data_IF_457630431802
#
_entry.id   IF_457630431802
#
_cell.length_a   1.000
_cell.length_b   1.000
_cell.length_c   1.000
_cell.angle_alpha   90.00
_cell.angle_beta   90.00
_cell.angle_gamma   90.00
#
_symmetry.space_group_name_H-M   'P 1'
#
loop_
_entity.id
_entity.type
_entity.pdbx_description
1 polymer ?
#
# COMPACT_ATOMS: atom_id res chain seq x y z
N UNK A 1 21.45 -9.15 15.81
CA UNK A 1 22.80 -8.38 15.74
C UNK A 1 23.21 -7.71 16.59
N UNK A 2 24.78 -7.20 16.29
CA UNK A 2 25.54 -6.65 17.40
C UNK A 2 25.45 -5.12 17.37
N UNK A 3 24.55 -4.66 16.23
CA UNK A 3 24.73 -3.23 16.28
C UNK A 3 25.32 -3.33 14.59
N UNK A 4 24.71 -1.37 14.27
CA UNK A 4 24.74 -0.56 13.45
C UNK A 4 26.44 -0.23 13.49
N UNK A 5 27.42 -0.23 12.64
CA UNK A 5 28.64 0.25 13.15
C UNK A 5 29.14 1.48 13.08
N UNK A 6 29.56 2.36 14.21
CA UNK A 6 29.67 3.19 14.48
C UNK A 6 28.72 4.33 14.36
N UNK A 7 27.14 3.55 15.07
CA UNK A 7 25.76 4.34 14.82
C UNK A 7 25.23 3.92 15.85
N UNK A 8 25.24 4.02 17.42
CA UNK A 8 25.29 3.96 18.52
C UNK A 8 23.75 4.20 18.54
N UNK A 9 22.93 5.68 17.93
CA UNK A 9 21.97 5.76 18.35
C UNK A 9 20.51 4.93 17.65
N UNK A 10 21.10 4.56 16.32
CA UNK A 10 20.49 3.52 15.42
C UNK A 10 20.38 2.25 15.67
N UNK A 11 21.29 1.72 16.28
CA UNK A 11 21.25 0.50 17.46
C UNK A 11 20.35 0.54 18.55
N UNK A 12 20.80 1.64 19.26
CA UNK A 12 19.54 1.89 20.40
C UNK A 12 18.53 1.85 19.92
N UNK A 13 17.87 2.97 18.63
CA UNK A 13 16.46 2.55 18.36
C UNK A 13 15.91 1.40 17.76
N UNK A 14 16.56 0.35 17.29
CA UNK A 14 16.76 -0.74 16.65
C UNK A 14 16.08 -1.85 17.88
N UNK A 15 16.38 -1.58 18.41
CA UNK A 15 15.49 -2.81 19.57
C UNK A 15 14.93 -2.16 20.64
N UNK A 16 13.62 -2.99 21.67
CA UNK A 16 12.72 -2.86 22.24
C UNK A 16 13.44 -2.50 23.85
N UNK A 17 12.33 -2.57 24.93
CA UNK A 17 13.01 -2.51 26.34
C UNK A 17 13.46 -3.89 26.44
N UNK A 18 13.23 -5.07 26.06
CA UNK A 18 13.22 -6.08 26.14
C UNK A 18 14.29 -6.86 25.41
N UNK A 19 14.88 -5.74 24.78
CA UNK A 19 16.04 -6.37 23.82
C UNK A 19 15.65 -7.48 22.37
N UNK A 20 14.57 -7.01 21.76
CA UNK A 20 13.99 -7.68 20.69
C UNK A 20 14.55 -6.31 19.95
N UNK A 21 14.89 -7.26 18.61
CA UNK A 21 15.28 -6.16 17.29
C UNK A 21 13.96 -6.18 16.46
N UNK A 22 14.21 -4.34 16.27
CA UNK A 22 12.69 -4.23 15.63
C UNK A 22 12.63 -4.21 13.92
N UNK A 23 12.10 -5.32 13.15
CA UNK A 23 12.53 -5.44 11.93
C UNK A 23 11.55 -4.78 11.23
N UNK A 24 10.56 -3.96 11.43
CA UNK A 24 9.41 -3.13 11.05
C UNK A 24 8.31 -3.77 10.19
N UNK A 25 8.69 -5.28 10.24
CA UNK A 25 7.36 -5.67 9.51
C UNK A 25 6.28 -6.42 10.16
N UNK A 26 5.11 -6.05 10.03
CA UNK A 26 3.94 -6.39 10.92
C UNK A 26 3.72 -8.14 10.39
N UNK A 27 3.09 -9.10 11.69
CA UNK A 27 2.97 -10.11 11.66
C UNK A 27 1.81 -10.31 12.01
N UNK A 28 0.87 -11.42 11.53
CA UNK A 28 -0.30 -11.65 12.85
C UNK A 28 -0.01 -13.40 12.57
N UNK A 29 -0.76 -14.59 13.18
CA UNK A 29 -0.75 -15.63 13.15
C UNK A 29 -1.60 -16.19 12.01
N UNK A 30 -1.03 -17.20 11.82
CA UNK A 30 -1.51 -17.94 10.35
C UNK A 30 -3.27 -18.58 10.58
N UNK A 31 -3.58 -19.27 11.81
CA UNK A 31 -4.21 -19.45 12.77
C UNK A 31 -4.59 -18.80 13.97
N UNK A 32 -5.12 -18.02 14.43
CA UNK A 32 -5.50 -17.69 15.83
C UNK A 32 -5.13 -18.75 16.95
N UNK A 33 -6.13 -19.61 16.81
CA UNK A 33 -6.41 -20.95 18.07
C UNK A 33 -4.94 -21.90 17.99
N UNK A 34 -4.65 -21.98 16.35
CA UNK A 34 -2.99 -22.83 16.59
C UNK A 34 -1.86 -22.19 16.26
N UNK A 35 -0.93 -21.65 17.10
CA UNK A 35 0.47 -21.15 16.41
C UNK A 35 1.00 -22.01 16.18
N UNK A 36 1.44 -23.22 15.94
CA UNK A 36 2.39 -24.00 15.33
C UNK A 36 2.05 -23.93 13.80
N UNK A 37 0.98 -23.38 13.42
CA UNK A 37 0.63 -22.76 12.02
C UNK A 37 1.75 -21.77 11.42
N UNK A 38 2.51 -21.10 12.13
CA UNK A 38 3.07 -20.15 11.80
C UNK A 38 2.43 -18.50 11.88
N UNK A 39 3.60 -17.76 11.11
CA UNK A 39 3.28 -16.31 11.13
C UNK A 39 2.71 -16.10 9.64
N UNK A 40 2.48 -14.99 9.40
CA UNK A 40 2.01 -14.91 7.75
C UNK A 40 2.47 -12.80 8.08
N UNK A 41 3.00 -12.86 6.52
CA UNK A 41 3.57 -11.33 7.10
C UNK A 41 2.40 -10.50 7.03
N UNK A 42 2.22 -9.13 7.22
CA UNK A 42 0.91 -8.32 6.74
C UNK A 42 1.34 -7.05 6.74
N UNK A 43 2.61 -6.89 6.34
CA UNK A 43 3.23 -5.59 5.71
C UNK A 43 4.31 -5.06 6.75
N UNK A 44 4.05 -3.72 6.27
CA UNK A 44 5.61 -2.63 6.88
C UNK A 44 4.77 -1.95 8.06
N UNK A 45 4.99 -1.86 9.42
CA UNK A 45 4.29 -1.16 10.55
C UNK A 45 4.48 0.36 10.33
N UNK A 46 5.96 0.75 9.48
CA UNK A 46 6.44 2.02 8.84
C UNK A 46 5.15 2.44 7.54
N UNK A 47 4.54 1.90 7.14
CA UNK A 47 3.89 2.26 5.79
C UNK A 47 2.07 2.20 6.33
N UNK A 48 1.71 1.67 7.19
CA UNK A 48 0.21 1.94 8.04
C UNK A 48 0.38 3.11 8.43
N UNK A 49 -1.33 3.44 8.13
CA UNK A 49 -1.69 4.60 8.43
C UNK A 49 -2.99 5.24 9.55
N UNK A 50 -3.27 5.76 9.71
CA UNK A 50 -4.81 6.24 10.38
C UNK A 50 -5.56 7.40 9.44
N UNK A 51 -6.78 7.02 8.98
CA UNK A 51 -7.71 8.19 8.64
C UNK A 51 -8.39 9.08 9.24
N UNK A 52 -8.20 10.37 8.91
CA UNK A 52 -9.12 11.23 10.03
C UNK A 52 -9.72 10.96 10.72
N UNK A 53 -10.54 9.29 10.49
CA UNK A 53 -11.98 9.43 11.26
C UNK A 53 -11.24 8.28 12.60
N UNK A 54 -9.68 8.08 12.60
CA UNK A 54 -8.67 7.05 13.67
C UNK A 54 -8.77 6.04 13.45
N UNK A 55 -9.42 5.50 12.34
CA UNK A 55 -9.39 4.05 11.48
C UNK A 55 -7.95 3.98 11.09
N UNK A 56 -7.46 2.57 11.66
CA UNK A 56 -6.15 1.92 11.16
C UNK A 56 -6.43 1.46 9.44
N UNK A 57 -5.13 1.78 8.85
CA UNK A 57 -5.26 1.12 7.09
C UNK A 57 -3.95 0.48 7.17
N UNK A 58 -4.54 -1.15 7.20
CA UNK A 58 -3.15 -1.76 6.77
C UNK A 58 -2.56 -1.90 5.27
N UNK A 59 -1.73 -1.46 5.11
CA UNK A 59 -1.15 -0.75 3.22
C UNK A 59 -0.98 -2.56 2.77
N UNK A 60 -0.39 -3.02 3.91
CA UNK A 60 0.30 -4.14 2.80
C UNK A 60 -0.40 -5.18 2.14
N UNK A 61 -1.93 -5.48 3.44
CA UNK A 61 -2.61 -6.61 3.48
C UNK A 61 -3.85 -5.99 2.37
N UNK A 62 -3.93 -4.48 1.98
CA UNK A 62 -4.90 -3.95 1.64
C UNK A 62 -4.60 -3.72 -0.14
N UNK A 63 -3.67 -3.21 -0.50
CA UNK A 63 -2.50 -3.16 -1.66
C UNK A 63 -2.74 -4.79 -2.49
N UNK A 64 -1.99 -5.95 -1.50
CA UNK A 64 -2.42 -7.18 -2.17
C UNK A 64 -3.57 -7.85 -2.30
N UNK A 65 -5.02 -6.97 -1.98
CA UNK A 65 -6.28 -7.50 -1.93
C UNK A 65 -6.76 -6.32 -3.49
N UNK A 66 -6.20 -5.25 -3.49
CA UNK A 66 -6.56 -4.24 -4.66
C UNK A 66 -6.06 -4.97 -5.68
N UNK A 67 -4.71 -5.73 -5.84
CA UNK A 67 -4.34 -6.08 -7.22
C UNK A 67 -4.67 -7.32 -7.60
N UNK A 68 -5.23 -8.12 -6.31
CA UNK A 68 -5.61 -9.31 -7.27
C UNK A 68 -7.00 -9.31 -7.39
N UNK A 69 -8.13 -8.38 -6.89
CA UNK A 69 -9.07 -8.03 -7.20
C UNK A 69 -9.00 -7.33 -8.86
N UNK A 70 -8.18 -6.58 -9.17
CA UNK A 70 -7.88 -5.96 -10.66
C UNK A 70 -7.36 -6.89 -11.36
N UNK A 71 -6.64 -8.08 -11.16
CA UNK A 71 -5.50 -8.68 -11.80
C UNK A 71 -6.43 -9.14 -13.23
N UNK A 72 -6.28 -8.92 -14.49
CA UNK A 72 -4.51 -8.83 -14.76
C UNK A 72 -4.22 -7.40 -15.14
N UNK A 73 -4.59 -6.47 -14.40
CA UNK A 73 -4.59 -4.79 -14.68
C UNK A 73 -3.91 -4.44 -13.99
N UNK A 74 -3.80 -4.55 -12.70
CA UNK A 74 -2.80 -3.70 -11.93
C UNK A 74 -1.77 -4.51 -12.01
N UNK A 75 -0.57 -3.73 -12.14
CA UNK A 75 1.21 -4.26 -11.58
C UNK A 75 1.31 -4.14 -10.66
N UNK A 76 1.23 -2.88 -10.03
CA UNK A 76 1.20 -2.59 -8.39
C UNK A 76 0.61 -1.09 -7.97
N UNK A 77 0.29 -1.34 -6.85
CA UNK A 77 -0.32 0.16 -5.63
C UNK A 77 0.49 0.51 -4.99
N UNK A 78 0.15 1.78 -4.25
CA UNK A 78 0.34 2.84 -3.38
C UNK A 78 -0.50 2.94 -2.83
N UNK A 79 -1.12 2.80 -2.02
CA UNK A 79 -2.28 3.30 -0.69
C UNK A 79 -2.11 4.89 -0.26
N UNK A 80 -3.03 5.48 -0.27
CA UNK A 80 -2.71 6.50 0.49
C UNK A 80 -4.32 7.13 1.58
N UNK A 81 -4.25 7.93 2.01
CA UNK A 81 -5.08 8.05 2.61
C UNK A 81 -4.60 8.87 4.20
N UNK A 82 -3.88 8.92 4.63
CA UNK A 82 -3.21 9.16 5.73
C UNK A 82 -4.00 10.74 5.59
N UNK A 83 -4.53 11.02 7.33
CA UNK A 83 -5.41 12.25 7.62
C UNK A 83 -6.29 12.29 6.52
N UNK A 84 -7.10 11.56 5.50
CA UNK A 84 -8.00 11.76 4.91
C UNK A 84 -9.45 10.76 5.34
N UNK A 85 -10.43 11.08 4.97
CA UNK A 85 -11.66 10.55 5.27
C UNK A 85 -11.77 9.29 4.73
N UNK A 86 -11.38 8.75 3.57
CA UNK A 86 -10.92 7.59 2.79
C UNK A 86 -10.25 7.31 2.07
N UNK A 87 -9.86 5.84 1.87
CA UNK A 87 -8.70 5.35 1.31
C UNK A 87 -8.79 5.67 -0.05
N UNK A 88 -7.45 5.88 -0.99
CA UNK A 88 -7.36 5.95 -2.28
C UNK A 88 -6.00 5.27 -2.50
N UNK A 89 -5.87 5.14 -3.74
CA UNK A 89 -4.73 4.61 -4.36
C UNK A 89 -4.41 5.09 -5.60
N UNK A 90 -2.93 4.91 -6.11
CA UNK A 90 -2.07 5.17 -6.91
C UNK A 90 -2.10 3.93 -7.51
N UNK A 91 -2.46 3.63 -8.94
CA UNK A 91 -1.99 2.44 -9.67
C UNK A 91 -1.09 2.46 -10.56
N UNK A 92 -0.43 1.59 -10.71
CA UNK A 92 0.87 1.27 -11.99
C UNK A 92 0.13 0.17 -12.76
N UNK A 93 -0.40 0.52 -14.02
CA UNK A 93 -0.69 -0.12 -14.94
C UNK A 93 0.06 -1.60 -15.56
N UNK A 94 -0.18 -3.10 -15.36
CA UNK A 94 0.09 -3.88 -16.16
C UNK A 94 0.13 -3.63 -17.49
N UNK A 95 1.00 -4.44 -18.31
CA UNK A 95 1.13 -4.37 -20.23
C UNK A 95 -0.72 -5.06 -20.08
N UNK A 96 -1.52 -5.65 -20.11
CA UNK A 96 -2.61 -5.90 -19.99
C UNK A 96 -3.61 -4.57 -19.86
N UNK A 97 -3.24 -3.71 -19.36
CA UNK A 97 -4.00 -2.79 -18.96
C UNK A 97 -4.10 -1.73 -19.79
N UNK A 98 -3.03 -1.57 -20.52
CA UNK A 98 -2.94 -0.81 -21.78
C UNK A 98 -3.33 -1.04 -22.93
N UNK A 99 -3.70 -2.47 -23.22
CA UNK A 99 -4.44 -3.09 -24.51
C UNK A 99 -5.83 -3.24 -23.84
N UNK A 100 -6.29 -2.80 -22.58
CA UNK A 100 -7.66 -2.59 -22.28
C UNK A 100 -8.52 -1.51 -22.88
N UNK A 101 -9.63 -1.94 -23.37
CA UNK A 101 -10.35 -0.58 -24.27
C UNK A 101 -11.49 0.33 -22.97
N UNK A 102 -11.55 -0.52 -22.46
CA UNK A 102 -12.73 -0.84 -20.84
C UNK A 102 -11.59 -0.72 -19.39
N UNK A 103 -10.80 -0.19 -19.45
CA UNK A 103 -9.94 -0.03 -18.45
C UNK A 103 -10.66 0.78 -16.74
N UNK A 104 -11.53 1.74 -17.51
CA UNK A 104 -11.86 2.44 -16.19
C UNK A 104 -13.19 1.67 -15.42
N UNK A 105 -14.10 0.69 -16.22
CA UNK A 105 -15.33 0.07 -16.10
C UNK A 105 -14.81 -1.31 -14.96
N UNK A 106 -13.85 -1.86 -15.44
CA UNK A 106 -13.36 -2.73 -14.85
C UNK A 106 -12.44 -2.79 -13.66
N UNK A 107 -12.26 -1.42 -13.65
CA UNK A 107 -11.30 -1.16 -12.14
C UNK A 107 -12.26 -0.83 -11.66
N UNK A 108 -13.42 0.22 -12.06
CA UNK A 108 -14.33 0.11 -10.99
C UNK A 108 -15.20 -0.71 -10.61
N UNK A 109 -15.49 -1.81 -11.26
CA UNK A 109 -16.24 -2.95 -11.12
C UNK A 109 -15.03 -3.94 -9.71
N UNK A 110 -13.85 -3.75 -9.57
CA UNK A 110 -13.04 -4.50 -8.40
C UNK A 110 -13.02 -3.54 -7.63
N UNK A 111 -12.76 -2.00 -7.57
CA UNK A 111 -13.77 -1.56 -6.29
C UNK A 111 -15.21 -1.66 -5.33
N UNK A 112 -16.18 -1.62 -6.79
CA UNK A 112 -17.32 -2.10 -6.07
C UNK A 112 -17.16 -3.78 -5.62
N UNK A 113 -16.49 -4.43 -6.13
CA UNK A 113 -16.20 -5.99 -5.59
C UNK A 113 -15.73 -6.22 -4.19
N UNK A 114 -14.37 -4.89 -3.68
CA UNK A 114 -13.65 -4.91 -2.86
C UNK A 114 -14.69 -4.02 -1.57
N UNK A 115 -15.73 -3.61 -1.85
CA UNK A 115 -16.36 -2.33 -1.33
C UNK A 115 -17.83 -3.11 -0.49
N UNK A 116 -17.99 -4.65 -1.14
CA UNK A 116 -18.52 -5.23 -0.13
C UNK A 116 -18.16 -6.79 0.63
N UNK A 117 -17.06 -6.17 0.66
CA UNK A 117 -16.37 -7.11 1.11
C UNK A 117 -15.69 -6.98 2.81
N UNK A 118 -16.21 -5.27 2.66
CA UNK A 118 -15.59 -4.65 4.34
C UNK A 118 -15.92 -3.40 4.58
N UNK A 119 -15.35 -2.67 5.78
CA UNK A 119 -15.65 -1.27 5.94
C UNK A 119 -14.86 -0.60 5.16
N UNK A 120 -14.73 0.99 5.28
CA UNK A 120 -14.35 2.10 4.42
C UNK A 120 -12.56 2.18 4.38
N UNK A 121 -11.67 1.13 5.59
CA UNK A 121 -10.60 1.61 5.78
C UNK A 121 -10.28 0.06 4.68
N UNK A 122 -10.62 -1.36 4.60
CA UNK A 122 -10.30 -2.11 4.02
C UNK A 122 -10.09 -2.39 2.55
N UNK A 123 -11.01 -1.18 1.48
CA UNK A 123 -11.23 -0.84 0.39
C UNK A 123 -10.36 0.26 -0.13
N UNK A 124 -10.20 0.93 -0.96
CA UNK A 124 -10.11 2.13 -1.67
C UNK A 124 -11.12 2.22 -2.50
N UNK A 125 -11.61 3.68 -2.24
CA UNK A 125 -13.16 4.50 -2.67
C UNK A 125 -12.43 5.14 -4.33
N UNK A 126 -11.19 5.50 -4.21
CA UNK A 126 -10.56 5.86 -5.37
C UNK A 126 -9.41 5.39 -6.33
N UNK A 127 -9.58 5.37 -7.36
CA UNK A 127 -8.48 5.03 -8.31
C UNK A 127 -7.60 6.14 -8.81
N UNK A 128 -6.30 6.07 -8.74
CA UNK A 128 -5.50 7.09 -10.01
C UNK A 128 -4.46 5.77 -10.63
N UNK A 129 -4.82 6.35 -12.20
CA UNK A 129 -3.99 5.39 -12.95
C UNK A 129 -2.55 6.32 -13.46
N UNK A 130 -1.58 5.69 -12.57
CA UNK A 130 -0.44 6.19 -13.41
C UNK A 130 0.17 6.04 -14.94
N UNK A 131 0.57 7.29 -15.63
CA UNK A 131 0.58 7.39 -16.97
C UNK A 131 2.77 6.83 -16.58
N UNK A 132 3.49 7.05 -15.74
CA UNK A 132 4.63 6.94 -16.02
C UNK A 132 4.63 5.55 -14.89
N UNK A 133 6.02 4.61 -15.07
CA UNK A 133 6.11 4.02 -14.09
C UNK A 133 7.11 4.31 -12.96
N UNK A 134 7.01 3.49 -11.96
CA UNK A 134 7.99 3.82 -10.76
C UNK A 134 9.22 3.89 -11.01
N UNK A 135 10.28 5.03 -10.72
CA UNK A 135 11.17 5.45 -11.12
C UNK A 135 12.28 4.70 -10.23
N UNK A 136 13.56 4.19 -10.72
CA UNK A 136 14.68 3.30 -9.63
C UNK A 136 15.44 4.47 -9.63
N UNK A 137 15.61 5.65 -10.30
CA UNK A 137 16.78 6.70 -9.88
C UNK A 137 16.27 7.25 -8.40
N UNK A 138 14.73 7.81 -8.84
CA UNK A 138 13.82 8.64 -7.69
C UNK A 138 13.72 7.45 -6.46
N UNK A 139 14.42 6.12 -6.42
CA UNK A 139 14.04 5.00 -4.72
C UNK A 139 12.76 4.87 -5.27
N UNK A 140 11.35 5.06 -6.12
CA UNK A 140 10.12 4.62 -6.02
C UNK A 140 10.06 3.11 -6.31
N UNK A 141 11.09 2.03 -7.05
CA UNK A 141 11.39 0.70 -6.58
C UNK A 141 12.66 0.53 -6.53
N UNK A 142 12.42 0.09 -5.64
CA UNK A 142 14.32 -1.37 -5.45
C UNK A 142 14.55 -1.78 -6.55
N UNK A 143 15.76 -2.27 -6.76
CA UNK A 143 16.32 -2.96 -7.90
C UNK A 143 15.96 -4.80 -7.90
N UNK A 144 15.23 -4.71 -6.33
CA UNK A 144 14.32 -5.68 -6.37
C UNK A 144 13.06 -5.98 -6.72
N UNK A 145 12.91 -4.80 -7.48
CA UNK A 145 11.58 -4.58 -7.59
C UNK A 145 10.30 -4.51 -6.62
N UNK A 146 10.96 -4.12 -5.24
CA UNK A 146 9.77 -3.76 -4.37
C UNK A 146 9.50 -2.02 -4.28
N UNK A 147 8.18 -1.88 -4.06
CA UNK A 147 7.86 -0.75 -4.13
C UNK A 147 8.11 0.10 -3.09
N UNK A 148 8.35 1.39 -2.78
CA UNK A 148 8.51 2.28 -1.68
C UNK A 148 7.43 2.99 -1.73
N UNK A 149 6.21 2.58 -1.02
CA UNK A 149 5.19 3.36 -1.05
C UNK A 149 6.27 4.89 -0.44
N UNK A 150 6.36 5.74 0.45
CA UNK A 150 7.28 6.69 0.46
C UNK A 150 7.59 7.29 0.13
N UNK A 151 8.52 6.91 -0.81
CA UNK A 151 9.36 8.03 -1.88
C UNK A 151 8.00 8.02 -3.05
N UNK A 152 7.33 6.95 -3.63
CA UNK A 152 6.08 7.63 -4.61
C UNK A 152 4.80 8.35 -3.85
N UNK A 153 4.59 7.99 -2.67
CA UNK A 153 3.92 9.41 -2.24
C UNK A 153 4.24 10.86 -1.90
N UNK A 154 5.89 10.67 -1.71
CA UNK A 154 6.18 11.84 -1.06
C UNK A 154 6.58 12.28 -2.98
N UNK A 155 7.13 12.17 -3.71
CA UNK A 155 7.35 12.20 -4.86
C UNK A 155 6.29 12.65 -5.90
N UNK A 156 5.44 11.87 -5.60
CA UNK A 156 4.03 12.36 -6.51
C UNK A 156 2.44 12.63 -5.57
N UNK A 157 2.97 13.71 -5.06
CA UNK A 157 2.25 14.47 -4.00
C UNK A 157 1.18 15.07 -4.77
N UNK A 158 1.38 15.62 -5.62
CA UNK A 158 0.60 16.32 -6.61
C UNK A 158 -0.58 15.17 -7.36
N UNK A 159 -0.35 14.31 -7.72
CA UNK A 159 -1.49 13.19 -7.65
C UNK A 159 -2.39 12.77 -6.71
N UNK A 160 -1.48 12.64 -5.63
CA UNK A 160 -2.23 12.36 -4.64
C UNK A 160 -3.49 13.47 -4.34
N UNK A 161 -3.16 14.52 -4.39
CA UNK A 161 -3.93 15.50 -4.36
C UNK A 161 -5.16 15.60 -5.42
N UNK A 162 -4.61 15.48 -6.56
CA UNK A 162 -5.67 15.39 -7.55
C UNK A 162 -6.75 14.20 -7.41
N UNK A 163 -6.17 12.88 -7.18
CA UNK A 163 -6.41 11.96 -6.47
C UNK A 163 -8.02 12.09 -5.68
N UNK A 164 -7.57 12.78 -4.63
CA UNK A 164 -9.04 13.47 -3.64
C UNK A 164 -9.54 14.58 -3.96
N UNK A 165 -8.91 15.62 -5.25
CA UNK A 165 -9.79 16.70 -5.61
C UNK A 165 -11.27 16.05 -7.06
N UNK A 166 -10.83 14.63 -6.88
CA UNK A 166 -11.70 13.92 -7.89
C UNK A 166 -11.80 14.45 -9.47
N UNK A 167 -10.58 14.29 -9.92
CA UNK A 167 -10.68 14.99 -11.35
C UNK A 167 -10.82 13.56 -12.45
N UNK A 168 -11.06 14.13 -13.48
CA UNK A 168 -11.40 13.13 -14.40
C UNK A 168 -11.44 12.07 -14.91
N UNK A 169 -9.75 11.67 -13.95
CA UNK A 169 -9.45 10.38 -14.32
C UNK A 169 -9.35 9.79 -13.02
N UNK A 170 -9.83 10.44 -12.29
CA UNK A 170 -10.03 9.66 -11.30
C UNK A 170 -11.35 8.31 -11.46
N UNK A 171 -11.14 7.67 -10.74
CA UNK A 171 -11.88 6.08 -11.09
C UNK A 171 -12.68 6.07 -9.37
N UNK A 172 -13.45 6.45 -9.22
CA UNK A 172 -14.16 6.31 -8.21
C UNK A 172 -15.88 5.28 -7.91
N UNK A 173 -16.02 5.38 -6.58
CA UNK A 173 -16.72 4.15 -6.18
C UNK A 173 -18.40 4.52 -6.54
#
# INVERSE_FOLDING_TARGET
MPGYYKRSDLTAAAFDEEGFYRIGDAVRLADADDPAKGLVFDGRVAEDFKLSTGTWVHVGALRVKLIAAADPLIQDAVITGHDRAEVGALVFPSPAAKAATDLRERLQAALKKLAQEGGSSTHPRRLLVMSEPPSIDANEITDKGYMNQRAVLERRAALVDELYAGGADVISL
#
